data_IF_174372422564
#
_entry.id   IF_174372422564
#
_cell.length_a   1.000
_cell.length_b   1.000
_cell.length_c   1.000
_cell.angle_alpha   90.00
_cell.angle_beta   90.00
_cell.angle_gamma   90.00
#
_symmetry.space_group_name_H-M   'P 1'
#
loop_
_entity.id
_entity.type
_entity.pdbx_description
1 polymer ?
#
# COMPACT_ATOMS: atom_id res chain seq x y z
N UNK A 1 9.93 -20.74 23.12
CA UNK A 1 11.00 -20.74 22.46
C UNK A 1 11.14 -20.74 21.36
N UNK A 2 11.07 -19.53 20.30
CA UNK A 2 11.19 -19.58 18.65
C UNK A 2 12.78 -19.80 18.26
N UNK A 3 12.30 -20.68 17.20
CA UNK A 3 13.38 -21.21 16.73
C UNK A 3 13.84 -19.87 15.70
N UNK A 4 14.82 -20.20 15.53
CA UNK A 4 15.73 -19.14 14.95
C UNK A 4 15.58 -19.09 13.38
N UNK A 5 16.04 -17.59 13.15
CA UNK A 5 16.01 -17.60 11.63
C UNK A 5 17.57 -18.62 10.94
N UNK A 6 17.34 -19.63 10.00
CA UNK A 6 18.37 -19.95 9.19
C UNK A 6 18.81 -18.90 7.95
N UNK A 7 19.96 -18.66 8.00
CA UNK A 7 21.06 -18.15 6.79
C UNK A 7 20.99 -18.67 5.88
N UNK A 8 20.63 -18.52 4.82
CA UNK A 8 20.04 -19.19 3.70
C UNK A 8 21.51 -19.42 2.81
N UNK A 9 22.37 -20.68 3.03
CA UNK A 9 23.38 -21.13 2.56
C UNK A 9 23.28 -21.68 1.20
N UNK A 10 23.58 -21.25 0.08
CA UNK A 10 23.61 -21.59 -1.40
C UNK A 10 23.87 -22.88 -1.37
N UNK A 11 22.72 -23.85 -2.27
CA UNK A 11 22.67 -25.18 -2.24
C UNK A 11 23.74 -25.71 -3.30
N UNK A 12 24.40 -26.83 -3.38
CA UNK A 12 25.00 -26.63 -4.43
C UNK A 12 24.36 -27.64 -6.17
N UNK A 13 23.11 -27.47 -5.96
CA UNK A 13 22.22 -27.88 -6.47
C UNK A 13 21.81 -26.27 -7.24
N UNK A 14 21.62 -25.30 -6.60
CA UNK A 14 21.69 -23.88 -7.08
C UNK A 14 21.88 -23.81 -8.62
N UNK A 15 20.83 -23.29 -9.57
CA UNK A 15 20.87 -22.91 -10.71
C UNK A 15 21.23 -21.51 -10.95
N UNK A 16 21.77 -21.02 -11.70
CA UNK A 16 22.14 -19.43 -12.66
C UNK A 16 21.01 -19.32 -13.54
N UNK A 17 19.97 -18.19 -12.60
CA UNK A 17 18.87 -18.17 -13.42
C UNK A 17 19.38 -17.49 -15.15
N UNK A 18 20.10 -16.90 -15.43
CA UNK A 18 20.86 -16.88 -16.42
C UNK A 18 21.50 -17.75 -17.54
N UNK A 19 22.12 -18.85 -17.23
CA UNK A 19 22.55 -19.77 -18.41
C UNK A 19 22.47 -21.03 -17.45
N UNK A 20 21.56 -21.27 -16.83
CA UNK A 20 20.47 -22.49 -16.17
C UNK A 20 21.68 -23.23 -15.66
N UNK A 21 23.40 -23.20 -15.57
CA UNK A 21 23.99 -24.43 -14.78
C UNK A 21 23.93 -24.27 -13.59
N UNK A 22 24.36 -25.51 -12.90
CA UNK A 22 24.85 -25.77 -11.48
C UNK A 22 25.48 -24.98 -10.68
N UNK A 23 25.70 -24.97 -9.45
CA UNK A 23 26.91 -24.23 -9.08
C UNK A 23 27.83 -25.61 -9.55
N UNK A 24 27.36 -26.51 -8.98
CA UNK A 24 28.24 -27.94 -9.14
C UNK A 24 29.20 -28.01 -10.59
N UNK A 25 28.29 -27.49 -11.68
CA UNK A 25 29.03 -27.81 -13.58
C UNK A 25 30.08 -26.36 -13.27
N UNK A 26 29.93 -25.50 -12.70
CA UNK A 26 30.39 -23.88 -13.09
C UNK A 26 31.83 -23.52 -12.01
N UNK A 27 31.78 -24.80 -10.94
CA UNK A 27 32.64 -24.36 -10.17
C UNK A 27 33.03 -23.31 -9.28
N UNK A 28 31.91 -22.30 -9.23
CA UNK A 28 31.58 -21.01 -8.64
C UNK A 28 31.21 -20.72 -8.11
N UNK A 29 30.97 -20.41 -6.21
CA UNK A 29 29.67 -20.08 -5.84
C UNK A 29 28.66 -18.79 -6.45
N UNK A 30 27.36 -19.23 -6.30
CA UNK A 30 26.30 -18.26 -7.05
C UNK A 30 26.01 -17.12 -6.44
N UNK A 31 26.04 -16.00 -7.07
CA UNK A 31 25.69 -14.58 -6.33
C UNK A 31 24.05 -14.27 -6.22
N UNK A 32 23.93 -13.80 -4.82
CA UNK A 32 22.53 -13.41 -4.66
C UNK A 32 22.33 -12.02 -5.50
N UNK A 33 21.03 -11.87 -6.51
CA UNK A 33 20.78 -10.16 -6.50
C UNK A 33 20.51 -9.42 -5.54
N UNK A 34 21.11 -8.24 -5.46
CA UNK A 34 21.27 -7.72 -4.64
C UNK A 34 19.85 -6.68 -3.87
N UNK A 35 18.75 -6.87 -5.06
CA UNK A 35 17.59 -6.53 -5.30
C UNK A 35 16.56 -7.28 -4.45
N UNK A 36 16.19 -8.40 -5.17
CA UNK A 36 15.06 -9.04 -4.68
C UNK A 36 16.06 -10.08 -3.77
N UNK A 37 16.69 -10.96 -3.32
CA UNK A 37 17.96 -11.66 -2.41
C UNK A 37 16.77 -12.75 -3.12
N UNK A 38 16.45 -13.54 -4.09
CA UNK A 38 15.49 -14.85 -4.46
C UNK A 38 16.38 -15.04 -5.42
N UNK A 39 16.92 -14.62 -6.71
CA UNK A 39 17.70 -14.67 -8.01
C UNK A 39 18.74 -15.02 -7.78
N UNK A 40 19.33 -16.28 -8.40
CA UNK A 40 21.03 -16.23 -8.43
C UNK A 40 21.83 -16.45 -9.34
N UNK A 41 23.31 -15.62 -9.56
CA UNK A 41 23.69 -15.80 -10.89
C UNK A 41 25.39 -15.89 -10.60
N UNK A 42 25.89 -16.95 -11.54
CA UNK A 42 27.61 -16.98 -11.85
C UNK A 42 28.09 -15.57 -11.93
N UNK A 43 27.64 -14.60 -12.65
CA UNK A 43 28.31 -13.74 -13.01
C UNK A 43 27.51 -12.67 -13.09
N UNK A 44 28.24 -11.01 -12.61
CA UNK A 44 27.41 -9.46 -13.43
C UNK A 44 26.59 -10.33 -14.59
N UNK A 45 27.43 -10.55 -15.51
CA UNK A 45 26.99 -10.62 -17.28
C UNK A 45 25.57 -11.51 -17.35
N UNK A 46 25.23 -12.47 -16.69
CA UNK A 46 24.55 -13.37 -16.78
C UNK A 46 23.16 -12.41 -15.46
N UNK A 47 23.86 -11.52 -14.80
CA UNK A 47 22.39 -10.64 -14.20
C UNK A 47 21.99 -9.35 -15.26
N UNK A 48 22.92 -9.16 -15.77
CA UNK A 48 22.19 -8.16 -16.88
C UNK A 48 21.62 -8.42 -18.36
N UNK A 49 22.02 -9.98 -18.82
CA UNK A 49 21.21 -10.57 -19.95
C UNK A 49 19.83 -10.28 -19.12
N UNK A 50 19.81 -11.28 -18.40
CA UNK A 50 18.51 -11.79 -17.49
C UNK A 50 17.58 -10.81 -16.78
N UNK A 51 18.17 -8.94 -17.43
CA UNK A 51 17.44 -8.26 -16.58
C UNK A 51 16.18 -7.93 -17.10
N UNK A 52 15.50 -7.91 -18.52
CA UNK A 52 14.90 -8.15 -18.59
C UNK A 52 13.61 -9.32 -18.51
N UNK A 53 14.09 -10.25 -18.33
CA UNK A 53 13.84 -11.45 -17.69
C UNK A 53 13.04 -11.56 -16.52
N UNK A 54 13.74 -11.53 -15.00
CA UNK A 54 13.70 -11.51 -13.42
C UNK A 54 13.25 -9.86 -13.35
N UNK A 55 13.06 -8.62 -14.21
CA UNK A 55 13.14 -7.26 -13.82
C UNK A 55 12.41 -7.03 -13.08
N UNK A 56 10.85 -7.70 -13.62
CA UNK A 56 9.56 -7.53 -13.31
C UNK A 56 9.09 -8.44 -11.49
N UNK A 57 9.72 -9.66 -11.79
CA UNK A 57 9.67 -9.98 -10.52
C UNK A 57 10.72 -9.83 -9.48
N UNK A 58 11.67 -9.09 -9.74
CA UNK A 58 12.78 -8.22 -9.11
C UNK A 58 11.88 -7.27 -8.54
N UNK A 59 11.57 -6.45 -9.39
CA UNK A 59 10.63 -5.22 -9.03
C UNK A 59 9.84 -5.36 -7.93
N UNK A 60 8.69 -6.49 -7.77
CA UNK A 60 7.49 -6.82 -7.71
C UNK A 60 8.18 -7.39 -5.66
N UNK A 61 8.95 -8.15 -5.64
CA UNK A 61 9.49 -8.48 -5.56
C UNK A 61 10.55 -7.37 -4.02
N UNK A 62 10.95 -6.57 -4.46
CA UNK A 62 11.70 -5.39 -4.09
C UNK A 62 10.53 -4.67 -3.04
N UNK A 63 9.08 -4.22 -3.63
CA UNK A 63 8.71 -3.53 -3.44
C UNK A 63 7.77 -4.53 -1.88
N UNK A 64 7.49 -5.59 -2.43
CA UNK A 64 6.82 -6.57 -0.99
C UNK A 64 7.65 -6.40 0.13
N UNK A 65 9.02 -6.65 0.06
CA UNK A 65 9.91 -6.79 0.99
C UNK A 65 9.93 -5.46 2.22
N UNK A 66 9.86 -4.43 1.21
CA UNK A 66 9.47 -3.24 2.04
C UNK A 66 8.28 -3.03 3.17
N UNK A 67 7.80 -4.18 2.78
CA UNK A 67 6.31 -4.30 3.64
C UNK A 67 6.29 -5.14 4.85
N UNK A 68 7.40 -5.42 5.27
CA UNK A 68 7.57 -6.44 6.42
C UNK A 68 8.55 -5.83 7.39
N UNK A 69 9.01 -4.56 6.93
CA UNK A 69 9.78 -3.54 7.98
C UNK A 69 9.39 -2.26 7.77
N UNK A 70 7.94 -1.89 8.10
CA UNK A 70 7.99 -0.62 8.77
C UNK A 70 9.12 -0.21 9.68
N UNK A 71 9.42 0.98 10.08
CA UNK A 71 10.31 1.58 11.46
C UNK A 71 9.14 1.37 12.48
N UNK A 72 9.53 0.48 13.28
CA UNK A 72 9.39 0.27 14.61
C UNK A 72 8.97 2.05 14.90
N UNK A 73 8.35 2.41 15.79
CA UNK A 73 8.09 3.64 16.17
C UNK A 73 9.26 3.66 17.62
N UNK A 74 9.84 4.59 17.68
CA UNK A 74 10.66 4.56 18.46
C UNK A 74 9.90 4.48 20.02
N UNK A 75 9.98 3.93 20.98
CA UNK A 75 9.21 3.36 22.16
C UNK A 75 9.41 5.10 22.77
N UNK A 76 7.99 5.55 22.87
CA UNK A 76 7.83 7.10 23.45
C UNK A 76 8.49 7.02 24.84
N UNK A 77 9.64 7.37 25.65
CA UNK A 77 9.88 7.58 26.58
C UNK A 77 8.59 8.03 27.18
N UNK A 78 8.18 6.85 28.68
CA UNK A 78 7.30 7.54 29.61
C UNK A 78 8.08 8.99 30.28
N UNK A 79 7.27 9.84 30.44
CA UNK A 79 7.77 10.86 30.79
C UNK A 79 8.35 10.45 32.59
N UNK A 80 9.23 11.39 32.76
CA UNK A 80 9.33 10.90 34.41
C UNK A 80 8.24 11.48 35.27
N UNK A 81 8.07 11.30 36.23
CA UNK A 81 7.21 12.14 37.47
C UNK A 81 8.23 13.24 37.77
N UNK A 82 7.16 14.51 37.33
CA UNK A 82 8.11 15.57 38.08
C UNK A 82 7.91 15.57 39.75
N UNK A 83 9.16 14.78 39.85
CA UNK A 83 9.33 14.83 41.47
C UNK A 83 10.52 14.13 41.92
N UNK A 84 12.14 15.02 41.63
CA UNK A 84 13.35 14.28 42.47
C UNK A 84 14.13 14.97 41.48
N UNK A 85 14.65 15.90 41.26
CA UNK A 85 15.63 16.34 40.64
C UNK A 85 16.24 17.28 42.15
N UNK A 86 17.31 16.02 42.68
CA UNK A 86 18.49 16.83 43.92
C UNK A 86 19.41 17.23 42.94
N UNK A 87 19.54 18.80 43.82
CA UNK A 87 20.90 19.24 43.37
C UNK A 87 22.21 18.32 44.20
N UNK A 88 22.96 17.86 43.80
CA UNK A 88 24.28 17.62 44.42
C UNK A 88 25.78 17.76 43.67
N UNK A 89 26.29 19.02 43.46
CA UNK A 89 27.49 18.75 43.25
C UNK A 89 28.31 17.42 43.40
N UNK A 90 29.18 17.75 41.97
CA UNK A 90 30.51 17.23 42.36
C UNK A 90 30.80 17.22 40.39
N UNK A 91 31.13 17.72 39.44
CA UNK A 91 32.05 17.74 38.60
C UNK A 91 32.89 18.65 38.40
N UNK A 92 34.47 18.02 38.10
CA UNK A 92 35.72 18.72 37.98
C UNK A 92 35.56 19.86 37.60
N UNK A 93 35.51 21.22 37.52
CA UNK A 93 35.82 22.26 36.83
C UNK A 93 36.47 22.58 35.64
N UNK A 94 36.18 22.20 34.11
CA UNK A 94 37.13 22.46 33.37
C UNK A 94 37.32 24.10 33.08
N UNK A 95 38.56 24.59 33.19
CA UNK A 95 38.66 26.13 32.76
C UNK A 95 38.08 26.49 31.93
N UNK A 96 37.52 27.81 32.07
CA UNK A 96 36.35 28.32 30.79
C UNK A 96 37.71 29.25 30.07
N UNK A 97 37.38 28.53 28.73
CA UNK A 97 37.91 29.15 27.54
C UNK A 97 37.45 30.49 27.52
N UNK A 98 38.32 31.80 27.14
CA UNK A 98 37.79 32.62 26.91
C UNK A 98 36.82 33.24 25.71
N UNK A 99 35.96 32.11 25.21
CA UNK A 99 34.96 32.05 24.05
C UNK A 99 33.84 31.73 25.13
N UNK A 100 33.62 31.68 26.48
CA UNK A 100 32.57 31.50 27.37
C UNK A 100 32.11 32.90 27.85
N UNK A 101 32.38 33.91 27.87
CA UNK A 101 32.31 35.58 28.22
C UNK A 101 30.93 35.53 27.75
N UNK A 102 30.20 35.70 28.68
CA UNK A 102 28.15 36.42 28.44
C UNK A 102 28.62 36.99 27.64
N UNK A 103 28.06 37.34 26.53
CA UNK A 103 27.61 38.59 25.35
C UNK A 103 26.99 39.68 26.69
N UNK A 104 27.41 40.57 26.54
CA UNK A 104 26.76 41.54 26.87
C UNK A 104 25.12 41.89 26.68
N UNK A 105 24.64 42.16 27.87
CA UNK A 105 23.26 41.72 27.92
C UNK A 105 22.40 42.65 26.96
N UNK A 106 22.88 43.55 25.83
CA UNK A 106 21.93 44.15 24.91
C UNK A 106 22.49 43.66 23.25
N UNK A 107 23.33 42.65 23.42
CA UNK A 107 23.99 42.03 22.09
C UNK A 107 23.20 40.37 22.41
N UNK A 108 23.23 39.91 23.54
CA UNK A 108 22.49 38.62 24.10
C UNK A 108 21.04 38.93 23.46
N UNK A 109 20.50 39.93 23.74
CA UNK A 109 18.89 40.55 23.35
C UNK A 109 18.52 40.55 21.85
N UNK A 110 19.60 40.44 21.13
CA UNK A 110 19.41 41.37 19.73
C UNK A 110 19.77 39.90 19.01
N UNK A 111 20.42 39.09 19.97
CA UNK A 111 20.94 37.53 19.44
C UNK A 111 19.58 36.79 19.31
N UNK A 112 19.05 36.55 20.21
CA UNK A 112 17.73 36.01 20.54
C UNK A 112 16.57 36.22 19.63
N UNK A 113 16.27 38.09 19.88
CA UNK A 113 15.19 38.19 18.84
C UNK A 113 15.52 37.53 17.91
N UNK A 114 17.13 37.74 16.92
CA UNK A 114 17.26 37.36 15.82
C UNK A 114 16.85 36.01 15.13
N UNK A 115 17.78 34.89 16.01
CA UNK A 115 17.04 33.45 15.97
C UNK A 115 15.75 33.25 16.18
N UNK A 116 14.87 33.91 17.06
CA UNK A 116 13.62 33.84 16.79
C UNK A 116 13.08 34.33 15.98
N UNK A 117 12.93 35.50 15.06
CA UNK A 117 12.80 35.99 13.69
C UNK A 117 12.95 34.94 12.54
N UNK A 118 14.06 34.06 12.68
CA UNK A 118 14.43 33.33 11.84
C UNK A 118 13.95 31.94 11.96
N UNK A 119 13.42 31.11 13.32
CA UNK A 119 13.11 30.47 13.47
C UNK A 119 11.74 30.39 12.52
N UNK A 120 10.87 31.78 13.00
CA UNK A 120 9.65 32.34 12.57
C UNK A 120 9.47 31.98 10.90
N UNK A 121 10.52 32.48 10.16
CA UNK A 121 10.84 32.28 8.55
C UNK A 121 10.68 30.69 8.25
N UNK A 122 11.69 30.06 9.21
CA UNK A 122 11.92 28.37 8.59
C UNK A 122 10.98 27.94 8.88
N UNK A 123 9.82 28.01 9.97
CA UNK A 123 8.43 27.68 10.09
C UNK A 123 7.47 28.16 9.23
N UNK A 124 7.76 29.40 8.51
CA UNK A 124 7.01 29.84 7.44
C UNK A 124 7.02 29.36 6.14
N UNK A 125 8.37 28.83 6.03
CA UNK A 125 9.16 28.60 4.61
C UNK A 125 8.21 26.67 4.92
N UNK A 126 8.65 25.80 5.63
CA UNK A 126 8.14 24.58 5.74
C UNK A 126 6.29 24.95 5.91
N UNK A 127 5.73 25.48 5.73
CA UNK A 127 4.68 25.99 5.67
C UNK A 127 3.66 26.05 4.20
N UNK A 128 4.89 26.80 3.60
CA UNK A 128 4.48 27.10 2.24
C UNK A 128 5.15 25.80 1.10
N UNK A 129 5.95 24.89 1.84
CA UNK A 129 6.63 23.95 1.22
C UNK A 129 5.09 22.76 1.10
N UNK A 130 4.72 22.59 2.47
CA UNK A 130 3.85 21.92 2.40
C UNK A 130 2.26 22.33 1.45
N UNK A 131 2.14 23.45 1.72
CA UNK A 131 1.18 24.08 0.92
C UNK A 131 1.47 23.76 -0.68
N UNK A 132 2.24 23.84 -1.28
CA UNK A 132 3.56 23.76 -2.65
C UNK A 132 3.37 22.39 -3.10
N UNK A 133 3.37 21.04 -1.83
CA UNK A 133 3.36 20.13 -1.85
C UNK A 133 1.74 19.86 -2.18
N UNK A 134 0.84 20.08 -0.98
CA UNK A 134 0.12 20.09 -1.55
C UNK A 134 -0.94 19.67 -3.06
N UNK A 135 -0.62 21.11 -3.32
CA UNK A 135 -0.99 22.01 -4.80
C UNK A 135 0.04 21.46 -5.68
N UNK A 136 1.07 20.89 -5.83
CA UNK A 136 1.81 19.74 -6.97
C UNK A 136 0.83 18.71 -6.98
N UNK A 137 0.66 17.78 -5.61
CA UNK A 137 -0.06 16.69 -5.43
C UNK A 137 -1.45 16.80 -6.41
N UNK A 138 -2.29 18.00 -6.10
CA UNK A 138 -3.32 18.23 -5.91
C UNK A 138 -3.21 18.35 -8.04
N UNK A 139 -2.26 19.13 -8.47
CA UNK A 139 -2.41 19.15 -10.06
C UNK A 139 -2.04 17.87 -10.54
N UNK A 140 -0.97 17.13 -9.81
CA UNK A 140 -0.93 15.93 -10.36
C UNK A 140 -2.08 14.95 -10.54
N UNK A 141 -2.90 14.94 -9.59
CA UNK A 141 -4.13 13.94 -9.14
C UNK A 141 -5.14 14.99 -10.60
N UNK A 142 -5.17 16.24 -10.67
CA UNK A 142 -6.10 16.74 -11.44
C UNK A 142 -6.16 16.85 -13.07
N UNK A 143 -4.20 16.52 -13.20
CA UNK A 143 -4.04 16.35 -14.83
C UNK A 143 -4.21 14.45 -14.82
N UNK A 144 -3.92 13.94 -14.18
CA UNK A 144 -4.34 12.23 -13.98
C UNK A 144 -5.83 12.24 -13.82
N UNK A 145 -6.85 12.97 -13.77
CA UNK A 145 -7.88 13.12 -13.84
C UNK A 145 -8.35 13.40 -15.32
N UNK A 146 -7.85 15.00 -15.38
CA UNK A 146 -8.14 15.25 -16.90
C UNK A 146 -8.04 14.12 -18.25
N UNK A 147 -6.63 13.60 -17.76
CA UNK A 147 -6.43 12.34 -18.77
C UNK A 147 -7.40 11.21 -18.41
N UNK A 148 -7.84 11.08 -17.66
CA UNK A 148 -9.11 10.21 -17.43
C UNK A 148 -10.35 10.16 -17.95
N UNK A 149 -10.92 11.43 -18.02
CA UNK A 149 -11.89 11.96 -18.50
C UNK A 149 -12.31 11.45 -19.86
N UNK A 150 -11.49 10.90 -20.97
CA UNK A 150 -11.84 10.55 -21.56
C UNK A 150 -11.36 9.37 -22.41
N UNK A 151 -11.50 8.29 -21.20
CA UNK A 151 -10.52 7.03 -21.50
C UNK A 151 -11.23 6.04 -19.96
N UNK A 152 -11.51 6.49 -19.21
CA UNK A 152 -12.31 5.77 -17.94
C UNK A 152 -12.91 4.27 -18.11
N UNK A 153 -13.66 3.92 -19.48
CA UNK A 153 -14.53 2.66 -19.44
C UNK A 153 -14.03 2.06 -21.08
N UNK A 154 -13.32 2.63 -21.33
CA UNK A 154 -12.99 2.13 -22.76
C UNK A 154 -11.38 1.69 -23.02
N UNK A 155 -11.23 1.03 -22.17
CA UNK A 155 -9.76 -0.32 -22.16
C UNK A 155 -10.11 -1.17 -23.37
N UNK A 156 -9.64 -2.01 -23.96
CA UNK A 156 -9.90 -2.77 -24.75
C UNK A 156 -10.05 -4.50 -24.33
N UNK A 157 -9.48 -4.08 -22.54
CA UNK A 157 -9.42 -5.34 -21.92
C UNK A 157 -10.46 -5.62 -21.16
N UNK A 158 -11.38 -4.93 -20.66
CA UNK A 158 -12.47 -4.74 -20.26
C UNK A 158 -13.81 -5.53 -21.43
N UNK A 159 -13.59 -5.08 -22.16
CA UNK A 159 -14.63 -5.87 -23.58
C UNK A 159 -14.31 -7.29 -23.74
N UNK A 160 -12.70 -7.54 -23.52
CA UNK A 160 -12.56 -8.77 -23.89
C UNK A 160 -13.09 -9.97 -22.95
N UNK A 161 -13.24 -9.50 -21.82
CA UNK A 161 -14.21 -10.55 -20.86
C UNK A 161 -15.37 -10.04 -20.77
N UNK A 162 -16.08 -8.75 -21.28
CA UNK A 162 -17.57 -8.24 -21.74
C UNK A 162 -18.24 -10.32 -22.59
N UNK A 163 -17.42 -10.97 -23.07
CA UNK A 163 -17.22 -12.70 -23.31
C UNK A 163 -17.41 -13.16 -22.35
N UNK A 164 -16.68 -13.07 -21.01
CA UNK A 164 -16.38 -14.26 -19.62
C UNK A 164 -17.90 -13.68 -19.06
N UNK A 165 -18.13 -12.26 -18.77
CA UNK A 165 -19.54 -12.02 -17.77
C UNK A 165 -20.90 -12.19 -18.75
N UNK A 166 -20.74 -12.93 -20.07
CA UNK A 166 -21.90 -12.89 -21.02
C UNK A 166 -23.00 -13.98 -20.29
N UNK A 167 -22.31 -14.84 -19.02
CA UNK A 167 -22.63 -15.64 -18.66
C UNK A 167 -23.24 -15.61 -17.34
N UNK A 168 -24.45 -15.57 -16.85
CA UNK A 168 -25.36 -15.43 -15.74
C UNK A 168 -24.48 -16.40 -14.78
N UNK A 169 -22.95 -16.60 -14.36
CA UNK A 169 -22.97 -18.05 -14.09
C UNK A 169 -21.66 -17.84 -13.07
N UNK A 170 -21.19 -16.33 -13.09
CA UNK A 170 -20.13 -16.32 -12.41
C UNK A 170 -19.84 -16.68 -10.76
N UNK A 171 -20.70 -15.88 -10.39
CA UNK A 171 -20.41 -16.04 -8.73
C UNK A 171 -21.08 -17.76 -8.69
N UNK A 172 -21.96 -18.19 -9.71
CA UNK A 172 -22.42 -19.20 -9.13
C UNK A 172 -21.50 -20.75 -9.21
N UNK A 173 -20.31 -20.83 -10.02
CA UNK A 173 -19.85 -21.89 -10.24
C UNK A 173 -18.73 -21.69 -8.99
N UNK A 174 -18.32 -20.59 -8.06
CA UNK A 174 -17.38 -20.96 -6.89
C UNK A 174 -18.31 -21.21 -5.47
N UNK A 175 -17.30 -21.30 -4.98
CA UNK A 175 -17.56 -21.69 -3.55
C UNK A 175 -17.94 -20.77 -2.53
N UNK A 176 -19.42 -20.82 -1.48
CA UNK A 176 -20.05 -20.20 -1.17
C UNK A 176 -19.36 -18.60 -0.34
N UNK A 177 -18.08 -19.52 0.41
CA UNK A 177 -17.14 -18.37 1.12
C UNK A 177 -15.97 -17.67 0.42
N UNK A 178 -15.82 -18.05 -1.34
CA UNK A 178 -15.32 -16.96 -2.27
C UNK A 178 -15.78 -16.21 -3.01
N UNK A 179 -17.72 -16.44 -3.18
CA UNK A 179 -18.48 -15.44 -3.44
C UNK A 179 -18.70 -14.44 -2.05
N UNK A 180 -18.27 -14.63 -1.35
CA UNK A 180 -18.72 -13.61 -0.04
C UNK A 180 -17.97 -12.44 -0.24
N UNK A 181 -16.40 -13.46 -0.06
CA UNK A 181 -15.07 -12.30 -0.08
C UNK A 181 -15.15 -11.41 -1.27
N UNK A 182 -15.50 -12.16 -2.34
CA UNK A 182 -15.27 -11.03 -4.00
C UNK A 182 -16.31 -10.56 -3.90
N UNK A 183 -17.92 -10.10 -3.23
CA UNK A 183 -18.36 -9.35 -3.30
C UNK A 183 -17.94 -8.01 -2.75
N UNK A 184 -17.79 -8.38 -1.14
CA UNK A 184 -16.42 -7.43 -0.35
C UNK A 184 -15.81 -6.67 -1.07
N UNK A 185 -14.81 -7.33 -1.56
CA UNK A 185 -12.94 -6.88 -2.25
C UNK A 185 -13.79 -6.30 -3.72
N UNK A 186 -14.73 -6.70 -4.46
CA UNK A 186 -16.08 -5.83 -5.59
C UNK A 186 -16.11 -4.33 -5.03
N UNK A 187 -16.96 -4.54 -4.11
CA UNK A 187 -16.95 -2.88 -3.39
C UNK A 187 -15.37 -2.12 -2.95
N UNK A 188 -14.94 -3.11 -2.61
CA UNK A 188 -13.50 -2.03 -2.12
C UNK A 188 -12.70 -1.85 -2.97
N UNK A 189 -12.63 -2.59 -4.64
CA UNK A 189 -12.03 -2.23 -5.50
C UNK A 189 -12.48 -0.99 -6.37
N UNK A 190 -14.00 -0.84 -6.33
CA UNK A 190 -14.67 0.14 -6.74
C UNK A 190 -14.82 1.58 -5.89
N UNK A 191 -14.53 1.90 -4.98
CA UNK A 191 -14.42 2.17 -4.36
C UNK A 191 -12.64 2.92 -4.47
N UNK A 192 -11.67 2.30 -4.29
CA UNK A 192 -11.08 2.38 -4.97
C UNK A 192 -10.39 3.05 -6.68
N UNK A 193 -11.17 2.71 -7.04
CA UNK A 193 -11.46 2.96 -8.65
C UNK A 193 -11.91 4.08 -8.85
N UNK A 194 -12.76 4.54 -8.28
CA UNK A 194 -13.05 5.97 -8.13
C UNK A 194 -12.64 6.95 -7.74
N UNK A 195 -11.38 6.90 -6.38
CA UNK A 195 -10.77 7.86 -6.20
C UNK A 195 -9.94 7.94 -7.16
N UNK A 196 -9.18 6.63 -7.96
CA UNK A 196 -8.49 6.76 -8.74
C UNK A 196 -8.81 7.11 -10.26
N UNK A 197 -9.66 6.83 -10.51
CA UNK A 197 -10.05 7.37 -11.87
C UNK A 197 -11.19 8.54 -12.24
N UNK A 198 -12.23 8.85 -11.21
CA UNK A 198 -12.78 9.99 -11.20
C UNK A 198 -12.64 10.86 -9.62
N UNK A 199 -11.64 10.73 -9.07
CA UNK A 199 -10.99 11.73 -8.38
C UNK A 199 -12.60 12.18 -7.12
N UNK A 200 -13.30 10.82 -6.91
CA UNK A 200 -14.22 11.24 -6.33
C UNK A 200 -13.83 10.96 -4.44
N UNK A 201 -14.18 11.18 -3.23
CA UNK A 201 -13.65 10.73 -2.26
C UNK A 201 -15.21 10.57 -1.45
N UNK A 202 -14.99 9.21 -1.60
CA UNK A 202 -16.00 8.49 -0.93
C UNK A 202 -15.49 7.34 0.19
N UNK A 203 -15.96 6.84 1.18
CA UNK A 203 -15.98 6.13 2.02
C UNK A 203 -14.58 6.37 2.86
N UNK A 204 -13.63 5.41 2.66
CA UNK A 204 -12.75 5.26 3.25
C UNK A 204 -11.46 6.52 2.55
N UNK A 205 -11.71 6.74 1.50
CA UNK A 205 -11.01 8.64 0.95
C UNK A 205 -11.77 9.46 0.91
N UNK A 206 -12.75 9.31 1.79
CA UNK A 206 -13.56 10.40 2.35
C UNK A 206 -13.56 11.20 3.68
N UNK A 207 -12.90 9.88 4.17
CA UNK A 207 -12.48 9.89 5.70
C UNK A 207 -13.88 9.71 6.58
N UNK A 208 -15.07 9.11 5.37
CA UNK A 208 -15.90 9.00 5.74
C UNK A 208 -16.16 7.14 6.02
N UNK A 209 -17.53 7.37 7.20
CA UNK A 209 -17.84 5.26 7.24
C UNK A 209 -18.18 4.80 6.12
N UNK A 210 -17.45 3.83 5.49
CA UNK A 210 -18.01 2.86 3.88
C UNK A 210 -19.10 2.28 4.86
N UNK A 211 -19.17 1.84 5.66
CA UNK A 211 -20.60 0.97 6.00
C UNK A 211 -21.81 1.30 4.91
N UNK A 212 -22.29 2.37 4.99
CA UNK A 212 -23.48 3.05 4.64
C UNK A 212 -24.05 2.38 3.04
N UNK A 213 -22.39 2.79 2.85
CA UNK A 213 -21.91 2.72 0.81
C UNK A 213 -21.85 1.20 0.99
N UNK A 214 -21.13 0.39 1.86
CA UNK A 214 -21.44 -1.14 1.31
C UNK A 214 -22.95 -1.53 1.38
N UNK A 215 -23.93 -1.29 2.14
CA UNK A 215 -25.21 -1.63 2.12
C UNK A 215 -25.98 -1.40 1.34
N UNK A 216 -25.64 -0.23 0.46
CA UNK A 216 -26.46 0.51 -0.68
C UNK A 216 -25.67 -0.69 -2.15
N UNK A 217 -24.64 -0.94 -1.90
CA UNK A 217 -23.48 -1.60 -2.86
C UNK A 217 -24.28 -3.10 -2.57
N UNK A 218 -24.43 -3.38 -1.62
CA UNK A 218 -25.34 -4.38 -1.50
C UNK A 218 -26.14 -5.22 -1.97
N UNK A 219 -27.07 -4.06 -2.06
CA UNK A 219 -28.95 -3.34 -2.19
C UNK A 219 -28.68 -3.80 -4.15
N UNK A 220 -27.86 -3.15 -4.47
CA UNK A 220 -27.30 -3.13 -5.82
C UNK A 220 -26.91 -4.39 -6.80
N UNK A 221 -25.91 -5.26 -5.63
CA UNK A 221 -25.74 -6.94 -6.19
C UNK A 221 -27.45 -7.47 -6.69
N UNK A 222 -27.99 -7.41 -5.08
CA UNK A 222 -29.13 -8.48 -5.02
C UNK A 222 -29.95 -7.93 -5.96
N UNK A 223 -30.20 -6.77 -6.37
CA UNK A 223 -31.07 -6.73 -7.36
C UNK A 223 -30.58 -6.65 -9.15
N UNK A 224 -29.53 -6.89 -9.38
CA UNK A 224 -28.33 -7.61 -10.61
C UNK A 224 -28.77 -8.26 -11.18
N UNK A 225 -29.05 -9.78 -10.06
CA UNK A 225 -29.39 -11.09 -10.98
C UNK A 225 -27.95 -11.68 -11.13
N UNK A 226 -26.97 -11.15 -10.43
CA UNK A 226 -25.91 -11.80 -10.42
C UNK A 226 -25.69 -13.23 -9.42
N UNK A 227 -26.34 -13.10 -8.27
CA UNK A 227 -26.06 -13.51 -7.15
C UNK A 227 -26.22 -14.97 -7.49
N UNK A 228 -25.68 -16.20 -6.71
CA UNK A 228 -26.50 -17.97 -6.91
C UNK A 228 -27.39 -18.28 -6.43
N UNK A 229 -28.00 -18.90 -6.93
CA UNK A 229 -29.76 -19.18 -6.44
C UNK A 229 -29.91 -19.20 -4.58
N UNK A 230 -28.55 -20.13 -3.95
CA UNK A 230 -28.50 -20.36 -2.64
C UNK A 230 -28.24 -19.00 -1.87
N UNK A 231 -28.23 -18.08 -2.48
CA UNK A 231 -27.93 -17.01 -1.89
C UNK A 231 -29.53 -16.11 -0.93
N UNK A 232 -28.98 -15.93 0.55
CA UNK A 232 -29.83 -15.88 1.41
C UNK A 232 -29.90 -13.98 2.12
N UNK A 233 -30.65 -13.92 3.19
CA UNK A 233 -30.26 -12.66 4.08
C UNK A 233 -29.36 -12.79 4.60
N UNK A 234 -29.10 -14.52 5.68
CA UNK A 234 -28.05 -14.77 6.11
C UNK A 234 -26.44 -14.53 5.38
N UNK A 235 -26.61 -15.03 4.23
CA UNK A 235 -25.71 -14.61 3.46
C UNK A 235 -24.74 -13.49 3.41
N UNK A 236 -26.27 -12.33 3.05
CA UNK A 236 -26.00 -11.22 3.32
C UNK A 236 -25.48 -10.42 4.48
N UNK A 237 -25.90 -11.37 5.54
CA UNK A 237 -25.19 -10.79 6.76
C UNK A 237 -23.85 -11.04 7.19
N UNK A 238 -23.42 -12.40 6.96
CA UNK A 238 -22.41 -12.98 6.99
C UNK A 238 -21.14 -11.79 5.89
N UNK A 239 -21.53 -11.76 4.64
CA UNK A 239 -20.71 -10.57 3.71
C UNK A 239 -20.52 -9.30 4.67
N UNK A 240 -21.93 -8.73 5.39
CA UNK A 240 -21.80 -7.70 6.54
C UNK A 240 -20.46 -7.30 7.56
N UNK A 241 -20.86 -9.06 8.09
CA UNK A 241 -19.90 -9.21 9.56
C UNK A 241 -18.45 -9.43 9.15
N UNK A 242 -18.11 -9.93 7.78
CA UNK A 242 -16.84 -10.40 7.25
C UNK A 242 -16.25 -9.05 6.72
N UNK A 243 -17.31 -7.95 6.34
CA UNK A 243 -16.49 -6.70 5.63
C UNK A 243 -16.05 -6.19 7.21
N UNK A 244 -16.27 -6.27 7.96
CA UNK A 244 -15.56 -5.62 9.14
C UNK A 244 -15.13 -5.78 10.27
N UNK A 245 -14.80 -7.24 9.96
CA UNK A 245 -13.62 -7.86 10.67
C UNK A 245 -12.24 -7.49 9.90
N UNK A 246 -11.36 -6.70 10.97
CA UNK A 246 -10.35 -5.79 10.82
C UNK A 246 -9.19 -6.92 11.09
N UNK A 247 -9.24 -8.33 11.54
CA UNK A 247 -8.06 -9.35 11.58
C UNK A 247 -7.99 -9.85 10.83
N UNK A 248 -9.31 -10.02 9.18
CA UNK A 248 -9.41 -10.39 7.82
C UNK A 248 -8.85 -9.46 6.59
N UNK A 249 -8.47 -10.11 5.74
CA UNK A 249 -7.99 -9.30 4.56
C UNK A 249 -9.15 -8.74 3.81
N UNK A 250 -10.49 -8.57 4.27
CA UNK A 250 -11.65 -8.22 3.51
C UNK A 250 -12.38 -6.90 4.04
N UNK A 251 -11.87 -6.73 5.42
CA UNK A 251 -12.14 -5.55 5.59
C UNK A 251 -12.77 -4.03 4.81
N UNK A 252 -13.74 -3.40 4.68
CA UNK A 252 -13.82 -2.49 3.91
C UNK A 252 -13.52 -0.88 4.66
N UNK A 253 -12.69 -1.38 5.77
CA UNK A 253 -11.90 -0.01 5.88
C UNK A 253 -10.77 0.00 5.43
N UNK A 254 -10.14 -0.70 5.13
CA UNK A 254 -9.10 -0.60 4.38
C UNK A 254 -9.06 -0.58 2.77
N UNK A 255 -8.33 -0.07 2.00
CA UNK A 255 -8.04 -0.12 1.02
C UNK A 255 -7.45 -1.18 0.68
N UNK A 256 -7.81 -1.61 -1.12
CA UNK A 256 -7.46 -2.78 -1.64
C UNK A 256 -6.96 -2.41 -2.83
N UNK A 257 -5.31 -2.68 -3.22
CA UNK A 257 -4.75 -2.60 -4.80
C UNK A 257 -5.16 -3.76 -5.24
N UNK A 258 -4.18 -3.96 -6.49
CA UNK A 258 -4.57 -5.31 -7.49
C UNK A 258 -3.27 -6.05 -6.85
N UNK A 259 -2.52 -6.01 -6.20
CA UNK A 259 -1.34 -7.21 -5.07
C UNK A 259 -2.55 -7.69 -4.11
N UNK A 260 -2.74 -6.84 -3.13
CA UNK A 260 -3.81 -7.60 -2.48
C UNK A 260 -4.61 -8.03 -2.79
N UNK A 261 -5.28 -7.92 -3.58
CA UNK A 261 -6.58 -9.26 -4.26
C UNK A 261 -6.23 -10.34 -4.79
N UNK A 262 -5.01 -10.63 -5.17
CA UNK A 262 -3.98 -11.57 -5.94
C UNK A 262 -3.66 -12.56 -4.65
N UNK A 263 -2.90 -11.76 -3.56
CA UNK A 263 -3.04 -12.54 -2.09
C UNK A 263 -4.50 -13.29 -1.57
N UNK A 264 -5.58 -12.36 -1.56
CA UNK A 264 -6.59 -12.69 -1.28
C UNK A 264 -7.14 -13.93 -1.63
N UNK A 265 -7.20 -13.93 -3.29
CA UNK A 265 -7.95 -14.42 -3.49
C UNK A 265 -6.96 -15.70 -4.27
N UNK A 266 -6.35 -16.16 -3.74
CA UNK A 266 -5.20 -17.74 -4.16
C UNK A 266 -4.63 -17.64 -5.61
N UNK A 267 -4.10 -16.24 -5.44
CA UNK A 267 -2.87 -16.21 -6.39
C UNK A 267 -3.53 -15.24 -7.90
N UNK A 268 -4.64 -15.49 -7.67
CA UNK A 268 -5.76 -15.17 -9.21
C UNK A 268 -5.44 -13.84 -9.54
N UNK A 269 -4.11 -13.96 -11.23
CA UNK A 269 -3.56 -12.42 -11.14
C UNK A 269 -4.56 -11.63 -11.95
N UNK A 270 -5.95 -12.14 -12.65
CA UNK A 270 -6.60 -11.56 -13.00
C UNK A 270 -8.03 -11.38 -11.90
N UNK A 271 -7.77 -11.37 -10.99
CA UNK A 271 -8.52 -11.49 -9.94
C UNK A 271 -9.27 -9.87 -10.13
N UNK A 272 -8.41 -8.87 -10.14
CA UNK A 272 -8.72 -7.65 -10.38
C UNK A 272 -9.96 -6.73 -11.36
N UNK A 273 -9.21 -7.66 -12.46
CA UNK A 273 -10.30 -7.74 -13.30
C UNK A 273 -11.48 -8.28 -13.69
N UNK A 274 -11.38 -9.56 -12.85
CA UNK A 274 -12.79 -10.29 -12.66
C UNK A 274 -13.91 -9.60 -11.83
N UNK A 275 -13.19 -8.60 -10.89
CA UNK A 275 -14.09 -7.82 -10.17
C UNK A 275 -14.37 -6.92 -10.53
N UNK A 276 -13.72 -6.06 -11.34
CA UNK A 276 -14.63 -4.71 -12.05
C UNK A 276 -15.59 -5.76 -13.09
N UNK A 277 -15.44 -6.83 -13.77
CA UNK A 277 -16.28 -7.11 -14.57
C UNK A 277 -17.72 -7.29 -14.15
N UNK A 278 -17.58 -7.93 -12.73
CA UNK A 278 -18.89 -8.18 -11.54
C UNK A 278 -19.49 -6.76 -11.41
N UNK A 279 -18.39 -5.24 -10.88
CA UNK A 279 -18.79 -4.22 -10.58
C UNK A 279 -19.79 -3.86 -12.23
N UNK A 280 -19.42 -3.77 -13.06
CA UNK A 280 -19.98 -3.58 -14.48
C UNK A 280 -21.13 -3.76 -14.26
N UNK A 281 -21.66 -5.29 -14.08
CA UNK A 281 -22.29 -5.35 -14.50
C UNK A 281 -23.35 -5.28 -12.91
N UNK A 282 -23.29 -4.91 -11.75
CA UNK A 282 -24.03 -4.26 -10.63
C UNK A 282 -24.38 -3.03 -10.82
N UNK A 283 -23.29 -2.30 -11.30
CA UNK A 283 -23.97 -0.75 -11.37
C UNK A 283 -24.43 -0.71 -12.65
N UNK A 284 -24.72 -1.45 -14.03
CA UNK A 284 -24.83 -1.23 -15.24
C UNK A 284 -23.93 -0.24 -15.56
N UNK A 285 -24.27 -0.56 -17.15
CA UNK A 285 -23.25 0.37 -18.40
C UNK A 285 -23.79 1.68 -18.13
N UNK A 286 -22.66 2.10 -17.59
CA UNK A 286 -21.95 3.91 -17.20
C UNK A 286 -22.83 4.75 -16.55
N UNK A 287 -22.22 5.64 -15.77
CA UNK A 287 -21.94 7.26 -15.80
C UNK A 287 -22.92 7.08 -14.48
N UNK A 288 -22.68 7.37 -13.12
CA UNK A 288 -23.19 7.77 -12.44
C UNK A 288 -23.89 8.88 -12.19
N UNK A 289 -25.53 8.27 -11.71
CA UNK A 289 -26.76 8.32 -11.41
C UNK A 289 -27.22 7.53 -10.00
N UNK A 290 -27.46 7.63 -8.51
CA UNK A 290 -28.02 8.54 -7.78
C UNK A 290 -26.81 8.85 -6.65
#
# INVERSE_FOLDING_TARGET
>A
MPAGLKSTIASPDDTCTGCKKSQAELGVPLKICAGCKTALYCSKKCQEAERKGHGSDCQAIRVGASSLSGPTPPPVPAAPPLSSINLTADRPSRPLDARDTPLPEGKRQIWIASNMAKLQRDGQELIIEDILRKRRQKKWYDAQALACRVRAWSEPQIYLLAGYFRRETYLSVLPRAEVIRQLIDCFRLRISDEYVFNAQLIGVYGQEDPTPFFVDFMDKVERSGTLPEWWTVENRREAELLSQDETGGNCIRYRVGPGGLISNHGGDVVMALKLRGLAAKVYGPGVHAD
#
